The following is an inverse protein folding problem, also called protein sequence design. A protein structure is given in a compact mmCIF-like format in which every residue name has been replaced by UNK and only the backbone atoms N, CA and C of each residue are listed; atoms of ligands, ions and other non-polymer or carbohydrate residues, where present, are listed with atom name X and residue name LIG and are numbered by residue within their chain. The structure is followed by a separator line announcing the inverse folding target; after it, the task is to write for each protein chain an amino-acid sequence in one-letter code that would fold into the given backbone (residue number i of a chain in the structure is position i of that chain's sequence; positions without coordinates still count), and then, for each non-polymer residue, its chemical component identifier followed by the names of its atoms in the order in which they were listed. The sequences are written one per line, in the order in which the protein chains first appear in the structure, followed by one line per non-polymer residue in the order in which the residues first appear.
data_IF_084706877592
#
_entry.id   IF_084706877592
#
_cell.length_a   1.000
_cell.length_b   1.000
_cell.length_c   1.000
_cell.angle_alpha   90.00
_cell.angle_beta   90.00
_cell.angle_gamma   90.00
#
_symmetry.space_group_name_H-M   'P 1'
#
loop_
_entity.id
_entity.type
_entity.pdbx_description
1 polymer ?
#
# COMPACT_ATOMS: atom_id res chain seq x y z
N UNK A 1 -18.80 -15.25 8.87
CA UNK A 1 -18.73 -14.17 8.15
C UNK A 1 -18.30 -14.43 6.87
N UNK A 2 -18.88 -14.24 5.71
CA UNK A 2 -18.52 -14.19 4.65
C UNK A 2 -17.45 -12.93 3.96
N UNK A 3 -16.17 -13.06 3.91
CA UNK A 3 -15.00 -12.13 4.23
C UNK A 3 -15.84 -11.52 2.61
N UNK A 4 -16.70 -11.87 1.63
CA UNK A 4 -17.55 -11.43 0.33
C UNK A 4 -17.66 -9.96 0.52
N UNK A 5 -18.90 -9.50 1.47
CA UNK A 5 -19.30 -8.32 1.72
C UNK A 5 -18.66 -7.81 2.73
N UNK A 6 -17.65 -7.74 3.01
CA UNK A 6 -16.80 -6.47 4.00
C UNK A 6 -16.52 -5.08 3.49
N UNK A 7 -16.97 -4.53 4.08
CA UNK A 7 -16.87 -3.18 3.77
C UNK A 7 -15.46 -2.47 3.86
N UNK A 8 -14.83 -1.67 3.27
CA UNK A 8 -13.81 -0.71 3.66
C UNK A 8 -13.67 -0.42 4.72
N UNK A 9 -12.44 -0.64 5.69
CA UNK A 9 -12.00 -0.05 6.49
C UNK A 9 -11.41 1.07 6.35
N UNK A 10 -12.35 2.04 7.64
CA UNK A 10 -11.65 3.52 7.13
C UNK A 10 -11.18 4.25 8.45
N UNK A 11 -11.14 3.20 9.35
CA UNK A 11 -10.45 3.39 11.21
C UNK A 11 -9.42 3.00 11.30
N UNK A 12 -8.58 3.73 12.45
CA UNK A 12 -7.44 3.54 12.31
C UNK A 12 -6.34 4.85 11.69
N UNK A 13 -5.47 3.95 11.47
CA UNK A 13 -4.24 4.95 10.15
C UNK A 13 -5.39 5.18 8.91
N UNK A 14 -5.78 3.89 8.26
CA UNK A 14 -6.05 4.78 7.38
C UNK A 14 -7.56 5.72 7.31
N UNK A 15 -7.75 6.27 8.36
CA UNK A 15 -8.32 7.66 8.34
C UNK A 15 -7.72 8.62 7.68
N UNK A 16 -6.29 8.95 7.72
CA UNK A 16 -5.29 9.50 7.29
C UNK A 16 -4.93 9.41 5.49
N UNK A 17 -4.39 8.16 5.54
CA UNK A 17 -4.21 7.75 4.16
C UNK A 17 -4.87 6.66 3.72
N UNK A 18 -5.63 6.10 2.38
CA UNK A 18 -6.15 5.14 1.98
C UNK A 18 -5.26 4.28 1.82
N UNK A 19 -4.51 4.43 1.52
CA UNK A 19 -2.66 3.62 1.18
C UNK A 19 -1.56 3.84 2.31
N UNK A 20 -1.99 3.96 4.19
CA UNK A 20 -1.07 3.79 4.77
C UNK A 20 0.20 3.42 5.02
N UNK A 21 -0.21 1.78 4.65
CA UNK A 21 1.21 0.91 4.46
C UNK A 21 2.03 1.50 3.60
N UNK A 22 2.04 2.36 1.98
CA UNK A 22 2.86 2.60 1.03
C UNK A 22 3.18 3.71 1.46
N UNK A 23 2.74 4.87 1.91
CA UNK A 23 3.31 5.50 2.50
C UNK A 23 3.68 5.72 3.77
N UNK A 24 3.86 5.18 5.01
CA UNK A 24 4.05 5.05 5.54
C UNK A 24 5.46 3.84 5.98
N UNK A 25 4.88 2.78 5.83
CA UNK A 25 5.76 1.29 5.51
C UNK A 25 6.51 1.26 5.00
N UNK A 26 6.25 1.91 3.99
CA UNK A 26 8.07 1.76 2.70
C UNK A 26 8.53 2.59 3.22
N UNK A 27 8.66 3.88 4.11
CA UNK A 27 9.49 4.08 4.33
C UNK A 27 10.58 3.37 5.54
N UNK A 28 10.17 2.78 6.20
CA UNK A 28 11.05 1.72 7.42
C UNK A 28 11.93 1.14 6.48
N UNK A 29 11.67 0.65 5.13
CA UNK A 29 12.62 0.23 4.56
C UNK A 29 13.87 1.49 4.22
N UNK A 30 14.07 2.54 3.93
CA UNK A 30 14.94 3.58 4.05
C UNK A 30 15.86 3.52 4.92
N UNK A 31 15.26 2.97 6.68
CA UNK A 31 15.88 3.10 7.86
C UNK A 31 17.37 2.69 7.92
N UNK A 32 17.43 0.96 7.30
CA UNK A 32 19.30 0.62 6.98
C UNK A 32 19.73 1.47 6.26
N UNK A 33 19.26 1.95 5.59
CA UNK A 33 19.97 3.10 4.22
C UNK A 33 20.84 4.16 4.96
N UNK A 34 20.06 4.82 5.75
CA UNK A 34 20.66 6.15 6.74
C UNK A 34 20.91 5.67 7.87
N UNK A 35 20.85 4.12 8.73
CA UNK A 35 21.68 4.00 9.46
C UNK A 35 23.15 3.40 9.59
N UNK A 36 23.43 2.94 8.48
CA UNK A 36 24.35 1.92 7.75
C UNK A 36 25.13 3.07 7.08
N UNK A 37 24.57 3.37 5.80
CA UNK A 37 25.06 4.32 4.76
C UNK A 37 25.35 3.16 3.35
N UNK A 38 24.53 2.16 3.22
CA UNK A 38 24.84 1.47 2.26
C UNK A 38 24.12 1.22 1.46
N UNK A 39 25.17 1.21 -0.19
CA UNK A 39 24.79 1.66 -1.48
C UNK A 39 23.51 0.60 -2.00
N UNK A 40 23.84 -0.88 -1.30
CA UNK A 40 23.12 -2.22 -1.55
C UNK A 40 21.93 -1.89 -0.66
N UNK A 41 21.64 -1.38 0.38
CA UNK A 41 20.16 -1.09 0.77
C UNK A 41 19.77 0.33 0.60
N UNK A 42 20.29 1.50 0.13
CA UNK A 42 19.87 2.23 -0.95
C UNK A 42 18.99 2.02 -2.57
N UNK A 43 19.89 0.67 -3.28
CA UNK A 43 19.29 0.39 -4.06
C UNK A 43 18.09 -0.52 -3.81
N UNK A 44 18.27 -1.42 -2.87
CA UNK A 44 16.47 -2.24 -2.68
C UNK A 44 15.27 -1.03 -1.95
N UNK A 45 15.74 -0.50 -1.10
CA UNK A 45 14.82 0.47 -0.37
C UNK A 45 14.32 1.33 -2.05
N UNK A 46 14.84 1.78 -3.05
CA UNK A 46 14.31 2.59 -3.73
C UNK A 46 14.02 2.12 -4.95
N UNK A 47 14.08 0.85 -4.99
CA UNK A 47 13.41 -0.11 -5.99
C UNK A 47 12.36 -0.87 -5.60
N UNK A 48 12.41 -1.04 -4.32
CA UNK A 48 10.75 -1.52 -3.50
C UNK A 48 10.29 -0.54 -3.38
N UNK A 49 10.57 0.64 -3.26
CA UNK A 49 9.34 2.10 -3.09
C UNK A 49 9.14 2.40 -4.27
N UNK A 50 9.89 2.61 -5.65
CA UNK A 50 9.02 2.47 -6.85
C UNK A 50 8.01 1.21 -7.50
N UNK A 51 8.69 0.14 -7.11
CA UNK A 51 7.39 -1.04 -7.21
C UNK A 51 6.51 -0.94 -6.68
N UNK A 52 6.21 -0.64 -5.52
CA UNK A 52 4.94 -0.64 -4.43
C UNK A 52 3.97 0.21 -5.53
N UNK A 53 4.22 1.34 -5.67
CA UNK A 53 3.62 2.08 -7.03
C UNK A 53 3.17 1.78 -8.12
N UNK A 54 3.78 0.70 -9.03
CA UNK A 54 3.66 -0.17 -10.26
C UNK A 54 2.90 -1.27 -9.73
N UNK A 55 2.74 -1.72 -8.32
CA UNK A 55 1.78 -2.67 -8.33
C UNK A 55 0.23 -1.98 -7.76
N UNK A 56 0.69 -1.10 -6.82
CA UNK A 56 -0.70 -0.27 -6.65
C UNK A 56 -1.23 -0.31 -7.95
N UNK A 57 -0.83 0.51 -8.91
CA UNK A 57 -1.60 0.80 -10.18
C UNK A 57 -1.93 -0.26 -10.97
N UNK A 58 -1.06 -1.14 -11.13
CA UNK A 58 -1.49 -2.54 -11.73
C UNK A 58 -2.26 -3.32 -11.36
N UNK A 59 -2.57 -3.45 -9.78
CA UNK A 59 -2.73 -4.79 -9.35
C UNK A 59 -3.92 -4.12 -8.71
N UNK A 60 -3.71 -3.50 -7.35
CA UNK A 60 -4.34 -3.11 -6.37
C UNK A 60 -5.89 -1.95 -6.75
N UNK A 61 -5.35 -0.97 -7.44
CA UNK A 61 -6.74 -0.30 -7.82
C UNK A 61 -7.48 -0.81 -8.67
N UNK A 62 -6.98 -1.20 -9.99
CA UNK A 62 -8.01 -2.07 -10.85
C UNK A 62 -8.99 -3.35 -9.65
N UNK A 63 -8.23 -3.86 -9.09
CA UNK A 63 -8.97 -4.70 -8.21
C UNK A 63 -9.98 -4.43 -6.83
N UNK A 64 -9.66 -3.07 -6.45
CA UNK A 64 -10.59 -2.52 -5.31
C UNK A 64 -11.60 -1.82 -6.48
N UNK A 65 -11.44 -1.24 -7.27
CA UNK A 65 -12.61 -0.98 -8.50
C UNK A 65 -13.62 -2.04 -8.75
N UNK A 66 -13.02 -3.14 -8.72
CA UNK A 66 -13.95 -4.62 -8.91
C UNK A 66 -14.69 -5.01 -8.08
N UNK A 67 -13.99 -4.60 -6.58
CA UNK A 67 -14.69 -5.31 -5.71
C UNK A 67 -15.79 -4.54 -4.60
N UNK A 68 -15.17 -3.04 -4.82
CA UNK A 68 -16.33 -2.03 -4.61
C UNK A 68 -16.61 -0.76 -5.47
N UNK A 69 -16.53 -0.79 -6.57
CA UNK A 69 -16.98 0.23 -7.67
C UNK A 69 -18.59 -0.18 -8.43
N UNK A 70 -19.08 -1.81 -8.06
CA UNK A 70 -20.51 -1.92 -8.41
C UNK A 70 -21.23 -1.27 -7.25
N UNK A 71 -21.97 -0.55 -7.62
CA UNK A 71 -23.63 -0.15 -6.33
C UNK A 71 -23.72 -1.35 -5.98
N UNK A 72 -23.98 -1.75 -4.28
CA UNK A 72 -24.47 -2.67 -3.64
C UNK A 72 -25.85 -2.67 -4.06
N UNK A 73 -26.85 -3.14 -4.47
CA UNK A 73 -28.31 -2.93 -4.50
C UNK A 73 -28.57 -3.36 -2.86
N UNK A 74 -28.85 -2.36 -2.96
CA UNK A 74 -29.79 -1.75 -1.66
C UNK A 74 -31.17 -2.73 -1.36
#
# INVERSE_FOLDING_TARGET
ASYRNASLVRRGIFRWSPNSMYVFGFFALWIPVFLFQSMAALVVAAFSHAYIWVHYYATEKPDMKRIYGSPSPD
#
